data_IF_906887667791
#
_entry.id   IF_906887667791
#
_cell.length_a   1.000
_cell.length_b   1.000
_cell.length_c   1.000
_cell.angle_alpha   90.00
_cell.angle_beta   90.00
_cell.angle_gamma   90.00
#
_symmetry.space_group_name_H-M   'P 1'
#
loop_
_entity.id
_entity.type
_entity.pdbx_description
1 polymer ?
#
# COMPACT_ATOMS: atom_id res chain seq x y z
N UNK A 1 5.12 0.30 20.66
CA UNK A 1 6.79 -0.30 20.61
C UNK A 1 7.09 1.54 19.92
N UNK A 2 7.82 1.97 20.60
CA UNK A 2 7.85 3.32 19.63
C UNK A 2 9.16 3.59 18.32
N UNK A 3 8.19 3.32 17.17
CA UNK A 3 9.04 3.60 15.57
C UNK A 3 10.17 5.14 15.54
N UNK A 4 11.11 5.03 16.07
CA UNK A 4 12.41 5.57 16.05
C UNK A 4 13.22 5.81 14.37
N UNK A 5 12.38 7.25 14.25
CA UNK A 5 12.81 8.04 13.28
C UNK A 5 14.52 7.72 12.83
N UNK A 6 14.41 6.99 11.88
CA UNK A 6 15.82 6.72 10.90
C UNK A 6 15.26 6.99 9.15
N UNK A 7 16.16 8.20 8.76
CA UNK A 7 15.84 8.80 7.52
C UNK A 7 14.37 9.61 7.47
N UNK A 8 14.63 10.91 7.46
CA UNK A 8 14.44 11.54 6.43
C UNK A 8 14.95 13.30 6.79
N UNK A 9 15.75 13.90 5.79
CA UNK A 9 16.27 14.99 5.49
C UNK A 9 15.26 16.23 5.31
N UNK A 10 15.13 17.47 6.39
CA UNK A 10 14.18 18.68 6.35
C UNK A 10 12.93 17.95 7.55
N UNK A 11 12.64 18.97 8.19
CA UNK A 11 11.50 19.43 9.15
C UNK A 11 10.18 18.76 9.18
N UNK A 12 9.96 17.71 8.33
CA UNK A 12 8.49 17.37 8.15
C UNK A 12 8.75 15.68 9.29
N UNK A 13 7.27 15.72 8.99
CA UNK A 13 6.44 14.77 10.02
C UNK A 13 6.45 13.58 9.64
N UNK A 14 6.64 12.06 9.69
CA UNK A 14 6.25 10.98 9.00
C UNK A 14 5.32 10.29 9.89
N UNK A 15 5.00 9.67 9.34
CA UNK A 15 3.82 8.69 9.67
C UNK A 15 2.79 7.69 8.56
N UNK A 16 2.38 7.15 8.67
CA UNK A 16 1.81 5.75 7.79
C UNK A 16 0.87 6.43 7.33
N UNK A 17 0.31 6.23 6.34
CA UNK A 17 -0.66 6.89 5.54
C UNK A 17 -2.06 6.42 5.92
N UNK A 18 -2.95 7.33 5.76
CA UNK A 18 -4.59 6.79 5.99
C UNK A 18 -5.14 5.60 4.85
N UNK A 19 -5.79 4.80 5.79
CA UNK A 19 -6.51 4.02 4.15
C UNK A 19 -6.67 4.94 3.30
N UNK A 20 -7.43 5.68 3.27
CA UNK A 20 -8.10 7.33 2.47
C UNK A 20 -6.91 7.48 1.46
N UNK A 21 -5.67 8.23 2.28
CA UNK A 21 -4.63 8.88 1.44
C UNK A 21 -4.32 8.35 0.47
N UNK A 22 -3.80 6.72 1.12
CA UNK A 22 -3.28 5.58 0.25
C UNK A 22 -3.80 5.76 -0.67
N UNK A 23 -5.20 4.99 -0.89
CA UNK A 23 -6.08 4.85 -1.80
C UNK A 23 -6.12 6.22 -3.26
N UNK A 24 -6.16 7.75 -2.61
CA UNK A 24 -6.18 8.54 -3.34
C UNK A 24 -5.15 8.71 -4.03
N UNK A 25 -3.45 8.41 -3.16
CA UNK A 25 -2.55 8.48 -4.06
C UNK A 25 -2.10 7.17 -4.96
N UNK A 26 -2.99 6.29 -4.98
CA UNK A 26 -3.51 4.45 -5.75
C UNK A 26 -4.53 5.54 -7.37
N UNK A 27 -5.25 5.71 -6.51
CA UNK A 27 -6.46 6.19 -7.90
C UNK A 27 -6.68 7.80 -8.67
N UNK A 28 -5.78 8.08 -7.97
CA UNK A 28 -5.98 9.84 -8.10
C UNK A 28 -7.02 10.52 -8.21
N UNK A 29 -7.44 11.55 -9.08
CA UNK A 29 -9.37 12.42 -9.05
C UNK A 29 -10.04 11.56 -10.16
N UNK A 30 -9.85 10.55 -10.30
CA UNK A 30 -10.26 9.87 -11.46
C UNK A 30 -11.23 8.66 -10.49
N UNK A 31 -10.61 8.42 -9.63
CA UNK A 31 -10.99 7.36 -8.61
C UNK A 31 -11.07 6.15 -9.83
N UNK A 32 -9.72 5.96 -10.16
CA UNK A 32 -9.49 4.38 -11.30
C UNK A 32 -9.38 3.26 -10.51
N UNK A 33 -10.08 2.40 -11.21
CA UNK A 33 -9.68 0.80 -10.42
C UNK A 33 -8.46 0.34 -10.23
N UNK A 34 -7.23 0.67 -11.06
CA UNK A 34 -5.93 0.37 -10.85
C UNK A 34 -5.20 1.74 -11.07
N UNK A 35 -4.16 1.39 -11.12
CA UNK A 35 -3.40 3.11 -10.40
C UNK A 35 -2.84 3.71 -11.85
N UNK A 36 -2.94 2.71 -13.42
CA UNK A 36 -2.51 2.87 -14.39
C UNK A 36 -3.63 3.38 -15.28
N UNK A 37 -4.74 3.11 -14.54
CA UNK A 37 -6.42 3.63 -15.22
C UNK A 37 -7.19 2.18 -15.01
N UNK A 38 -8.62 2.15 -15.38
CA UNK A 38 -9.48 0.71 -15.27
C UNK A 38 -9.10 -0.23 -16.29
N UNK A 39 -8.19 -0.33 -17.27
CA UNK A 39 -7.66 -2.20 -18.07
C UNK A 39 -7.32 -2.47 -16.99
N UNK A 40 -7.68 -3.82 -16.98
CA UNK A 40 -7.14 -4.67 -16.35
C UNK A 40 -5.70 -4.84 -17.09
N UNK A 41 -4.33 -5.50 -16.07
CA UNK A 41 -3.22 -5.48 -16.83
C UNK A 41 -3.03 -6.51 -17.41
N UNK A 42 -2.31 -6.63 -18.76
CA UNK A 42 -1.79 -8.05 -19.35
C UNK A 42 -1.35 -8.24 -18.84
N UNK A 43 -1.08 -9.92 -18.12
CA UNK A 43 -0.31 -10.71 -17.42
C UNK A 43 0.90 -9.76 -16.98
N UNK A 44 0.69 -9.43 -15.70
CA UNK A 44 1.71 -9.26 -14.69
C UNK A 44 2.33 -8.08 -14.99
N UNK A 45 2.54 -7.51 -16.38
CA UNK A 45 3.63 -6.41 -16.80
C UNK A 45 3.64 -4.86 -15.99
N UNK A 46 2.37 -4.60 -15.34
CA UNK A 46 2.14 -3.66 -14.73
C UNK A 46 2.36 -3.85 -13.08
N UNK A 47 2.31 -5.10 -12.74
CA UNK A 47 2.50 -5.52 -11.22
C UNK A 47 2.84 -6.49 -10.68
N UNK A 48 3.87 -6.80 -9.79
CA UNK A 48 4.09 -7.70 -9.19
C UNK A 48 2.69 -8.45 -8.45
N UNK A 49 2.34 -9.08 -9.33
CA UNK A 49 0.80 -10.23 -9.01
C UNK A 49 1.48 -12.14 -9.12
N UNK A 50 0.64 -12.51 -8.51
CA UNK A 50 0.50 -14.27 -9.21
C UNK A 50 0.87 -14.66 -10.32
N UNK A 51 0.09 -14.00 -11.21
CA UNK A 51 0.73 -13.82 -12.55
C UNK A 51 2.15 -13.68 -13.42
N UNK A 52 2.71 -12.92 -12.79
CA UNK A 52 4.42 -12.93 -13.08
C UNK A 52 4.75 -14.34 -12.58
N UNK A 53 4.67 -14.89 -11.96
CA UNK A 53 5.34 -16.54 -11.76
C UNK A 53 6.33 -16.34 -10.86
N UNK A 54 7.19 -15.05 -10.62
CA UNK A 54 8.43 -14.75 -9.74
C UNK A 54 8.08 -15.26 -8.60
N UNK A 55 7.32 -15.53 -7.63
CA UNK A 55 6.99 -16.11 -6.65
C UNK A 55 7.40 -15.38 -4.79
N UNK A 56 8.09 -13.86 -5.45
CA UNK A 56 8.82 -13.21 -4.24
C UNK A 56 8.81 -11.60 -4.56
N UNK A 57 9.27 -10.94 -3.62
CA UNK A 57 8.94 -9.45 -4.01
C UNK A 57 9.79 -8.99 -5.09
N UNK A 58 9.77 -8.33 -5.65
CA UNK A 58 10.50 -7.51 -6.88
C UNK A 58 11.09 -6.29 -6.14
N UNK A 59 12.11 -5.55 -6.96
CA UNK A 59 13.00 -4.44 -7.17
C UNK A 59 11.68 -3.52 -7.42
N UNK A 60 12.04 -2.33 -6.41
CA UNK A 60 11.12 -1.12 -7.08
C UNK A 60 11.13 -0.55 -8.02
N UNK A 61 10.48 -0.18 -9.10
CA UNK A 61 10.30 -0.01 -10.00
C UNK A 61 10.52 -0.85 -11.46
N UNK A 62 10.83 -2.31 -11.14
CA UNK A 62 10.47 -3.47 -12.16
C UNK A 62 9.61 -3.14 -12.80
N UNK A 63 8.35 -2.67 -12.25
CA UNK A 63 7.12 -2.42 -13.15
C UNK A 63 6.88 -0.71 -13.67
N UNK A 64 7.40 0.22 -14.24
CA UNK A 64 7.07 1.39 -14.91
C UNK A 64 5.77 1.82 -15.04
N UNK A 65 4.73 0.81 -15.84
CA UNK A 65 3.45 0.75 -16.47
C UNK A 65 3.12 0.42 -15.05
N UNK A 66 3.52 0.41 -14.31
CA UNK A 66 2.15 0.41 -13.05
C UNK A 66 2.13 1.71 -11.97
N UNK A 67 2.79 2.84 -12.83
CA UNK A 67 2.78 3.70 -11.84
C UNK A 67 1.48 4.96 -11.76
N UNK A 68 1.22 4.85 -10.51
CA UNK A 68 -0.29 5.92 -10.24
C UNK A 68 0.62 7.90 -11.05
N UNK A 69 -0.81 8.15 -11.30
CA UNK A 69 -0.87 9.83 -11.41
C UNK A 69 -0.10 10.41 -10.72
N UNK A 70 -0.06 10.21 -9.75
CA UNK A 70 1.05 11.02 -8.04
C UNK A 70 2.66 10.58 -8.37
N UNK A 71 2.97 9.31 -9.32
CA UNK A 71 4.48 9.05 -9.64
C UNK A 71 4.62 8.11 -8.79
N UNK A 72 3.39 7.29 -7.63
CA UNK A 72 3.89 6.32 -7.04
C UNK A 72 4.22 4.95 -7.82
N UNK A 73 5.19 4.38 -7.23
CA UNK A 73 5.58 3.08 -7.85
C UNK A 73 4.70 2.33 -6.98
N UNK A 74 4.15 0.57 -7.50
CA UNK A 74 3.71 -0.08 -6.61
C UNK A 74 3.18 -0.19 -5.64
N UNK A 75 1.89 0.86 -6.15
CA UNK A 75 0.90 0.61 -5.49
C UNK A 75 -0.13 -0.25 -5.34
N UNK A 76 -0.07 -1.65 -6.11
CA UNK A 76 -0.26 -2.63 -6.13
C UNK A 76 0.28 -3.57 -6.16
N UNK A 77 0.32 -4.74 -5.95
CA UNK A 77 0.73 -6.02 -5.55
C UNK A 77 2.28 -5.68 -4.67
N UNK A 78 3.64 -7.02 -5.37
CA UNK A 78 4.82 -7.18 -4.44
C UNK A 78 4.18 -7.18 -3.36
N UNK A 79 4.20 -6.37 -1.99
CA UNK A 79 3.33 -6.38 -0.73
C UNK A 79 2.30 -5.28 -0.16
N UNK A 80 1.55 -6.12 0.47
CA UNK A 80 0.47 -5.31 1.60
C UNK A 80 1.11 -4.25 1.95
N UNK A 81 0.32 -3.49 2.07
CA UNK A 81 1.50 -1.97 3.19
C UNK A 81 0.25 -1.74 4.11
N UNK A 82 0.73 -1.67 5.00
CA UNK A 82 -0.20 -0.95 6.12
C UNK A 82 -0.76 0.45 6.28
N UNK A 83 -1.48 0.34 6.69
CA UNK A 83 -2.13 2.08 7.10
C UNK A 83 -2.66 2.71 8.43
N UNK A 84 -1.98 3.47 9.10
CA UNK A 84 -2.94 4.15 10.14
C UNK A 84 -4.51 4.29 10.58
N UNK A 85 -5.06 3.33 9.69
CA UNK A 85 -6.57 2.85 9.92
C UNK A 85 -7.08 1.73 10.13
N UNK A 86 -7.43 2.11 11.56
CA UNK A 86 -8.56 0.66 12.30
C UNK A 86 -9.02 -0.22 11.36
N UNK A 87 -9.07 -1.30 11.33
CA UNK A 87 -10.22 -2.46 10.51
C UNK A 87 -11.51 -2.34 10.43
N UNK A 88 -11.75 -2.25 11.87
CA UNK A 88 -12.97 -2.22 12.77
C UNK A 88 -13.70 -1.12 12.34
N UNK A 89 -12.92 0.66 11.69
CA UNK A 89 -13.43 1.72 11.61
C UNK A 89 -14.30 1.53 10.18
N UNK A 90 -15.75 2.46 9.96
CA UNK A 90 -15.42 2.53 8.91
C UNK A 90 -15.96 3.81 8.45
N UNK A 91 -14.96 4.79 9.08
CA UNK A 91 -14.23 5.95 8.94
C UNK A 91 -12.64 5.88 7.94
N UNK A 92 -12.69 6.05 7.12
CA UNK A 92 -10.85 5.68 6.34
C UNK A 92 -10.02 6.85 6.40
N UNK A 93 -10.64 8.24 7.23
CA UNK A 93 -9.91 9.28 7.30
C UNK A 93 -9.12 9.49 8.96
N UNK A 94 -9.74 8.22 9.65
CA UNK A 94 -9.13 8.05 11.04
C UNK A 94 -7.16 7.68 11.21
N UNK A 95 -6.79 8.57 11.66
CA UNK A 95 -5.29 8.65 11.84
C UNK A 95 -5.11 8.05 13.69
N UNK A 96 -4.85 6.28 13.57
CA UNK A 96 -4.47 6.23 14.88
C UNK A 96 -3.45 6.76 15.15
N UNK A 97 -2.67 7.66 15.95
CA UNK A 97 -1.58 7.51 16.57
C UNK A 97 -0.72 6.37 17.71
N UNK A 98 -2.04 5.68 18.27
CA UNK A 98 -1.32 4.45 19.15
C UNK A 98 -1.98 2.89 18.48
N UNK A 99 -1.37 2.70 17.93
CA UNK A 99 -1.66 1.31 17.32
C UNK A 99 -1.40 0.21 18.75
N UNK A 100 -2.86 -0.33 19.64
CA UNK A 100 -2.25 -1.34 20.90
C UNK A 100 -2.23 -2.83 19.68
N UNK A 101 -1.34 -3.80 20.74
CA UNK A 101 -2.02 -5.45 20.69
C UNK A 101 -3.06 -5.55 20.40
N UNK A 102 -3.53 -6.63 19.62
CA UNK A 102 -4.33 -7.06 18.95
C UNK A 102 -5.65 -5.89 18.26
N UNK A 103 -5.36 -4.40 17.80
CA UNK A 103 -6.12 -3.81 17.19
C UNK A 103 -5.70 -4.16 15.72
N UNK A 104 -6.54 -4.45 15.10
CA UNK A 104 -6.75 -4.93 13.76
C UNK A 104 -6.39 -3.53 13.11
N UNK A 105 -5.54 -3.81 12.21
CA UNK A 105 -5.13 -2.15 11.25
C UNK A 105 -5.66 -2.80 9.62
N UNK A 106 -5.93 -1.77 8.60
CA UNK A 106 -6.74 -1.83 7.09
C UNK A 106 -4.84 -1.72 6.71
N UNK A 107 -4.37 -2.62 5.81
CA UNK A 107 -4.09 -3.10 4.44
C UNK A 107 -4.33 -2.86 3.27
N UNK A 108 -3.76 -2.27 2.55
CA UNK A 108 -4.06 -1.79 0.88
C UNK A 108 -2.87 -2.24 0.19
N UNK A 109 -2.96 -2.87 -0.89
CA UNK A 109 -2.04 -2.61 -2.62
C UNK A 109 -1.86 -4.20 -2.61
N UNK A 110 -2.73 -5.34 -1.53
CA UNK A 110 -2.30 -6.39 -2.12
C UNK A 110 -0.71 -7.18 -2.22
N UNK A 111 -0.33 -8.41 -2.19
CA UNK A 111 1.28 -8.94 -2.66
C UNK A 111 1.39 -9.69 -3.95
N UNK A 112 2.24 -10.23 -4.08
CA UNK A 112 2.84 -10.88 -5.07
C UNK A 112 2.32 -12.19 -5.28
N UNK A 113 1.31 -12.82 -4.30
CA UNK A 113 0.95 -14.04 -4.28
C UNK A 113 -0.41 -14.03 -4.53
N UNK A 114 -1.20 -12.40 -4.72
CA UNK A 114 -2.60 -11.99 -5.28
C UNK A 114 -2.75 -12.34 -6.47
N UNK A 115 -3.60 -12.88 -6.74
CA UNK A 115 -4.41 -12.81 -8.18
C UNK A 115 -5.36 -11.24 -9.06
N UNK A 116 -4.28 -10.86 -10.00
CA UNK A 116 -4.21 -9.55 -10.56
C UNK A 116 -5.91 -9.00 -10.43
N UNK A 117 -6.72 -10.12 -11.11
CA UNK A 117 -8.50 -9.96 -10.98
C UNK A 117 -8.75 -9.31 -10.27
N UNK A 118 -8.47 -9.60 -8.66
CA UNK A 118 -8.92 -9.23 -7.73
C UNK A 118 -8.55 -7.82 -7.17
N UNK A 119 -6.84 -7.23 -8.05
CA UNK A 119 -6.47 -6.75 -7.13
C UNK A 119 -7.16 -4.77 -7.52
N UNK A 120 -7.88 -4.32 -6.63
CA UNK A 120 -8.04 -3.44 -6.94
C UNK A 120 -8.51 -1.74 -6.00
N UNK A 121 -7.31 -0.81 -6.60
CA UNK A 121 -6.99 -0.04 -5.68
C UNK A 121 -8.12 0.13 -4.43
N UNK A 122 -9.29 0.13 -4.48
CA UNK A 122 -10.17 0.35 -3.57
C UNK A 122 -10.31 -1.18 -2.73
N UNK A 123 -9.77 -1.68 -2.80
CA UNK A 123 -9.90 -3.08 -1.62
C UNK A 123 -9.58 -2.93 -0.16
N UNK A 124 -10.34 -3.10 1.01
CA UNK A 124 -10.50 -3.26 1.83
C UNK A 124 -9.92 -4.68 3.11
N UNK A 125 -8.75 -4.81 3.03
CA UNK A 125 -8.56 -5.99 4.08
C UNK A 125 -7.86 -5.63 5.31
N UNK A 126 -7.53 -5.79 6.15
CA UNK A 126 -7.21 -5.79 7.60
C UNK A 126 -6.68 -6.85 8.37
N UNK A 127 -5.51 -6.69 9.06
CA UNK A 127 -4.88 -7.77 10.41
C UNK A 127 -4.49 -7.12 10.94
N UNK A 128 -4.17 -8.20 12.36
CA UNK A 128 -3.81 -7.49 13.41
C UNK A 128 -2.37 -6.88 13.26
N UNK A 129 -2.54 -5.57 14.10
CA UNK A 129 -1.11 -4.53 14.13
C UNK A 129 0.46 -5.30 14.44
N UNK A 130 0.49 -6.49 14.91
CA UNK A 130 1.41 -6.93 15.11
C UNK A 130 1.85 -8.41 14.62
N UNK A 131 0.98 -8.81 13.46
CA UNK A 131 0.95 -9.47 12.21
C UNK A 131 2.25 -9.28 11.20
N UNK A 132 3.06 -10.41 11.10
CA UNK A 132 4.21 -10.35 9.77
C UNK A 132 4.26 -10.98 9.06
N UNK A 133 4.71 -11.22 7.67
CA UNK A 133 5.12 -12.44 7.37
C UNK A 133 5.61 -11.81 5.62
N UNK A 134 6.25 -12.32 5.20
CA UNK A 134 7.42 -12.29 3.46
C UNK A 134 6.07 -11.78 2.82
N UNK A 135 4.88 -11.76 2.56
CA UNK A 135 3.73 -11.17 1.60
C UNK A 135 3.44 -9.72 2.66
N UNK A 136 3.78 -9.55 3.49
CA UNK A 136 2.86 -8.47 4.44
C UNK A 136 4.16 -7.85 5.20
N UNK A 137 4.50 -6.54 4.69
CA UNK A 137 5.56 -5.89 5.24
C UNK A 137 5.76 -4.58 5.27
N UNK A 138 6.33 -3.63 6.05
CA UNK A 138 6.54 -2.56 5.59
C UNK A 138 7.52 -1.88 5.15
N UNK A 139 7.36 -1.38 3.97
CA UNK A 139 9.38 -1.05 2.98
C UNK A 139 9.72 0.27 3.83
N UNK A 140 11.05 -0.20 4.24
CA UNK A 140 11.96 1.76 3.98
C UNK A 140 11.96 2.38 2.48
N UNK A 141 10.83 3.34 2.52
CA UNK A 141 10.97 3.76 1.24
C UNK A 141 10.00 3.50 -0.07
N UNK A 142 8.68 2.41 0.60
CA UNK A 142 7.06 3.14 0.42
C UNK A 142 6.76 4.05 1.00
N UNK A 143 5.85 5.00 -0.21
CA UNK A 143 5.96 6.24 -0.08
C UNK A 143 4.92 6.03 1.74
N UNK A 144 5.84 6.92 2.44
CA UNK A 144 5.69 7.82 3.70
C UNK A 144 5.19 9.28 2.97
N UNK A 145 4.15 9.03 3.08
CA UNK A 145 3.22 10.32 2.54
C UNK A 145 3.21 11.00 3.52
N UNK A 146 4.48 12.10 3.04
CA UNK A 146 4.82 13.68 3.29
C UNK A 146 3.55 14.16 3.37
N UNK A 147 2.55 14.22 4.38
CA UNK A 147 1.90 15.63 4.62
C UNK A 147 2.64 16.96 5.00
N UNK A 148 2.65 17.57 3.89
CA UNK A 148 3.45 19.29 4.34
C UNK A 148 2.45 19.97 5.07
#
# INVERSE_FOLDING_TARGET
MRAERWLVARNEAIRLPTALEWERAARGTEKWRYPWGNEPPPDGERVNGKETGLGVTAPIGCFPQGVAACGAHEMLGNVWEWTATRYDHDDDLEVVDEIEPGDGMRVKGFSWHDGISHMGSGGRDGYDGDFRNFGRGFRPGCFLVVIS
#
